data_IF_495074291641
#
_entry.id   IF_495074291641
#
_cell.length_a   1.000
_cell.length_b   1.000
_cell.length_c   1.000
_cell.angle_alpha   90.00
_cell.angle_beta   90.00
_cell.angle_gamma   90.00
#
_symmetry.space_group_name_H-M   'P 1'
#
loop_
_entity.id
_entity.type
_entity.pdbx_description
1 polymer ?
#
# COMPACT_ATOMS: atom_id res chain seq x y z
N UNK A 1 -19.09 8.58 -11.12
CA UNK A 1 -18.58 7.02 -10.69
C UNK A 1 -17.49 7.19 -9.54
N UNK A 2 -17.87 6.15 -8.20
CA UNK A 2 -16.75 6.10 -7.26
C UNK A 2 -15.83 5.60 -7.87
N UNK A 3 -14.73 5.64 -7.08
CA UNK A 3 -13.21 4.68 -7.09
C UNK A 3 -12.23 5.05 -5.94
N UNK A 4 -10.98 4.07 -5.73
CA UNK A 4 -10.63 4.29 -4.56
C UNK A 4 -9.05 4.09 -5.64
N UNK A 5 -7.26 4.85 -5.39
CA UNK A 5 -6.56 4.99 -5.63
C UNK A 5 -5.86 5.20 -4.12
N UNK A 6 -4.24 5.17 -4.36
CA UNK A 6 -3.50 5.49 -3.47
C UNK A 6 -2.30 6.21 -4.53
N UNK A 7 -1.43 6.70 -3.51
CA UNK A 7 -0.40 7.37 -4.24
C UNK A 7 0.64 7.93 -2.82
N UNK A 8 1.95 7.31 -2.92
CA UNK A 8 3.04 6.68 -1.88
C UNK A 8 4.14 7.62 -2.27
N UNK A 9 4.19 8.60 -1.57
CA UNK A 9 5.70 9.65 -1.87
C UNK A 9 6.93 9.26 -0.48
N UNK A 10 7.94 8.84 -0.73
CA UNK A 10 9.01 8.63 -0.10
C UNK A 10 9.69 10.70 0.15
N UNK A 11 9.50 10.46 1.48
CA UNK A 11 9.99 11.88 1.71
C UNK A 11 11.47 11.64 2.23
N UNK A 12 12.28 10.62 2.71
CA UNK A 12 13.57 10.98 2.86
C UNK A 12 14.31 10.89 1.76
N UNK A 13 13.77 10.55 0.15
CA UNK A 13 14.18 10.42 -1.09
C UNK A 13 13.97 11.59 -1.92
N UNK A 14 12.41 12.38 -1.52
CA UNK A 14 11.61 13.51 -2.03
C UNK A 14 11.61 12.41 -3.00
N UNK A 15 10.53 11.42 -3.53
CA UNK A 15 10.34 10.89 -4.70
C UNK A 15 9.40 9.93 -4.54
N UNK A 16 8.79 9.35 -5.56
CA UNK A 16 7.60 8.50 -5.37
C UNK A 16 8.23 7.37 -5.20
N UNK A 17 7.55 6.37 -4.38
CA UNK A 17 7.88 5.25 -3.84
C UNK A 17 7.57 3.88 -4.92
N UNK A 18 8.34 3.86 -5.99
CA UNK A 18 8.38 3.27 -6.55
C UNK A 18 8.97 2.02 -6.49
N UNK A 19 8.51 0.44 -6.44
CA UNK A 19 8.72 -0.96 -6.31
C UNK A 19 8.04 -0.74 -5.00
N UNK A 20 7.52 -0.24 -3.91
CA UNK A 20 6.45 -0.76 -2.94
C UNK A 20 5.94 -1.36 -2.65
N UNK A 21 5.41 -2.13 -2.35
CA UNK A 21 4.52 -3.23 -2.02
C UNK A 21 3.50 -3.05 -0.97
N UNK A 22 1.88 -3.01 -1.83
CA UNK A 22 0.73 -2.70 -0.80
C UNK A 22 -0.68 -3.18 -1.28
N UNK A 23 -0.88 -3.51 -0.19
CA UNK A 23 -2.13 -4.59 0.03
C UNK A 23 -3.64 -4.19 0.70
N UNK A 24 -4.50 -4.13 -0.13
CA UNK A 24 -5.65 -3.89 -0.34
C UNK A 24 -6.90 -4.76 1.02
N UNK A 25 -7.08 -4.83 1.76
CA UNK A 25 -7.94 -5.27 2.81
C UNK A 25 -8.91 -5.02 3.00
N UNK A 26 -9.96 -5.92 3.00
CA UNK A 26 -11.55 -5.92 3.47
C UNK A 26 -11.84 -6.50 4.85
N UNK A 27 -12.08 -5.45 5.65
CA UNK A 27 -12.18 -5.83 7.54
C UNK A 27 -13.85 -6.10 7.73
N UNK A 28 -13.69 -7.50 8.12
CA UNK A 28 -14.98 -8.02 8.37
C UNK A 28 -15.68 -7.46 9.55
N UNK A 29 -16.96 -8.07 10.03
CA UNK A 29 -17.39 -7.36 11.56
C UNK A 29 -16.42 -8.27 12.68
N UNK A 30 -16.32 -9.55 12.30
CA UNK A 30 -15.19 -10.25 13.21
C UNK A 30 -14.03 -10.18 13.53
N UNK A 31 -13.58 -8.70 12.56
CA UNK A 31 -12.50 -8.74 12.79
C UNK A 31 -11.33 -9.19 12.12
N UNK A 32 -11.90 -10.21 10.67
CA UNK A 32 -11.24 -10.83 9.87
C UNK A 32 -10.70 -9.98 8.45
N UNK A 33 -9.75 -9.78 8.10
CA UNK A 33 -8.98 -9.54 7.14
C UNK A 33 -8.81 -10.11 6.27
N UNK A 34 -9.44 -9.99 4.97
CA UNK A 34 -9.01 -10.73 3.35
C UNK A 34 -8.54 -9.80 2.53
N UNK A 35 -7.08 -10.29 2.13
CA UNK A 35 -6.55 -9.26 1.27
C UNK A 35 -7.16 -9.66 -0.49
N UNK A 36 -7.61 -8.17 -0.58
CA UNK A 36 -8.41 -7.98 -1.84
C UNK A 36 -7.58 -7.48 -3.45
N UNK A 37 -6.64 -7.69 -3.30
CA UNK A 37 -5.70 -6.64 -4.28
C UNK A 37 -4.04 -6.69 -3.68
N UNK A 38 -3.23 -7.46 -3.85
CA UNK A 38 -2.17 -6.58 -3.81
C UNK A 38 -1.04 -6.07 -4.75
N UNK A 39 -0.35 -4.90 -4.97
CA UNK A 39 0.22 -3.79 -6.17
C UNK A 39 1.60 -3.81 -5.72
N UNK A 40 2.28 -3.38 -6.97
CA UNK A 40 3.66 -2.95 -6.55
C UNK A 40 3.83 -1.58 -7.55
N UNK A 41 4.14 -0.82 -6.43
CA UNK A 41 3.62 0.71 -7.00
C UNK A 41 4.85 0.96 -7.95
N UNK A 42 4.32 1.93 -8.91
CA UNK A 42 5.02 2.29 -10.05
C UNK A 42 6.06 3.50 -10.45
N UNK A 43 6.56 3.86 -11.12
CA UNK A 43 7.37 4.84 -11.10
C UNK A 43 6.76 5.83 -10.33
N UNK A 44 6.10 6.20 -10.56
CA UNK A 44 5.13 7.64 -10.28
C UNK A 44 4.29 7.19 -8.44
N UNK A 45 4.79 6.52 -8.29
CA UNK A 45 4.27 5.99 -7.12
C UNK A 45 3.33 5.33 -6.60
N UNK A 46 2.14 4.84 -7.85
CA UNK A 46 0.70 4.85 -7.95
C UNK A 46 0.86 3.28 -8.56
N UNK A 47 -0.39 2.57 -8.70
CA UNK A 47 -0.42 1.23 -9.39
C UNK A 47 -0.75 1.64 -11.12
N UNK A 48 -0.29 0.94 -11.35
CA UNK A 48 -0.30 1.00 -13.36
C UNK A 48 -1.65 0.13 -13.59
N UNK A 49 -2.39 -0.65 -13.01
CA UNK A 49 -3.56 -1.11 -13.22
C UNK A 49 -4.87 -0.24 -12.94
N UNK A 50 -4.46 0.84 -13.29
CA UNK A 50 -5.89 1.74 -12.58
C UNK A 50 -6.07 2.07 -11.45
N UNK A 51 -7.24 1.94 -10.50
CA UNK A 51 -7.54 2.16 -9.34
C UNK A 51 -7.70 0.85 -8.73
N UNK A 52 -7.24 1.46 -7.49
CA UNK A 52 -7.27 -0.25 -6.71
C UNK A 52 -8.89 -0.70 -6.77
N UNK A 53 -9.87 -0.13 -6.38
CA UNK A 53 -11.37 -0.32 -6.32
C UNK A 53 -11.88 0.62 -7.60
N UNK A 54 -12.56 -0.07 -8.94
CA UNK A 54 -13.53 1.15 -10.05
C UNK A 54 -14.70 0.73 -8.97
N UNK A 55 -15.39 1.47 -9.69
CA UNK A 55 -17.06 1.29 -9.51
C UNK A 55 -18.10 0.17 -9.39
N UNK A 56 -17.17 -0.71 -10.19
CA UNK A 56 -18.36 -2.24 -9.97
C UNK A 56 -17.42 -2.85 -8.91
N UNK A 57 -16.54 -2.38 -8.24
CA UNK A 57 -15.98 -3.36 -6.86
C UNK A 57 -16.05 -2.33 -5.41
N UNK A 58 -16.49 -1.40 -5.62
CA UNK A 58 -16.47 -0.26 -4.69
C UNK A 58 -17.75 -0.93 -3.85
N UNK A 59 -17.63 -1.28 -2.67
CA UNK A 59 -18.73 -1.54 -2.01
C UNK A 59 -18.00 -0.61 0.23
N UNK A 60 -19.54 -0.52 0.59
CA UNK A 60 -19.28 0.22 1.33
C UNK A 60 -19.00 -0.80 2.68
N UNK A 61 -17.91 -0.22 3.82
CA UNK A 61 -17.63 -0.77 4.33
C UNK A 61 -16.18 -0.54 4.95
N UNK A 62 -15.17 -1.24 5.81
CA UNK A 62 -14.59 -1.04 6.49
C UNK A 62 -12.91 -1.38 5.88
N UNK A 63 -11.98 -0.98 5.12
CA UNK A 63 -11.03 -1.21 4.53
C UNK A 63 -9.92 -1.08 4.95
N UNK A 64 -8.68 -1.18 5.24
CA UNK A 64 -7.40 -0.99 5.04
C UNK A 64 -6.35 -1.45 3.86
N UNK A 65 -5.11 -0.45 3.86
CA UNK A 65 -4.25 -0.67 3.19
C UNK A 65 -2.94 -1.02 3.82
N UNK A 66 -2.02 -2.24 3.63
CA UNK A 66 -1.00 -2.40 4.60
C UNK A 66 -0.08 -2.24 3.31
N UNK A 67 0.95 -0.98 3.72
CA UNK A 67 2.31 -0.70 3.07
C UNK A 67 3.20 -1.07 3.63
N UNK A 68 4.49 -1.62 3.15
CA UNK A 68 5.14 -2.21 3.31
C UNK A 68 6.48 -1.58 3.06
N UNK A 69 6.66 -1.16 4.10
CA UNK A 69 7.67 0.14 4.39
C UNK A 69 9.16 -0.50 4.64
N UNK A 70 9.12 -0.79 5.93
CA UNK A 70 11.02 -1.69 5.62
C UNK A 70 11.32 -2.62 4.98
N UNK A 71 10.88 -3.66 4.02
CA UNK A 71 11.07 -4.40 2.75
C UNK A 71 11.72 -3.07 1.70
N UNK A 72 10.84 -2.16 1.47
CA UNK A 72 11.05 -1.16 0.49
C UNK A 72 12.50 0.25 0.73
N UNK A 73 11.98 0.26 2.07
CA UNK A 73 13.78 0.55 2.46
C UNK A 73 15.35 -0.06 2.32
N UNK A 74 14.92 -1.35 2.96
CA UNK A 74 15.91 -2.43 2.88
C UNK A 74 16.76 -2.32 1.16
N UNK A 75 15.54 -2.37 0.41
CA UNK A 75 15.93 -2.79 -0.84
C UNK A 75 16.59 -1.74 -1.30
N UNK A 76 16.23 -0.06 -0.54
CA UNK A 76 17.42 0.99 -1.27
C UNK A 76 18.55 1.03 -0.55
N UNK A 77 19.26 0.15 -0.28
CA UNK A 77 19.83 -0.07 0.72
C UNK A 77 20.05 0.87 1.95
N UNK A 78 18.86 1.62 2.67
CA UNK A 78 18.70 1.85 3.98
C UNK A 78 19.00 0.73 5.12
N UNK A 79 20.16 1.45 5.67
CA UNK A 79 20.06 0.63 6.89
C UNK A 79 19.19 0.94 8.40
N UNK A 80 18.29 -0.51 8.48
CA UNK A 80 17.49 -0.08 9.46
C UNK A 80 17.79 -0.53 10.86
N UNK A 81 17.61 -0.44 11.80
CA UNK A 81 17.54 -1.02 13.18
C UNK A 81 16.76 -2.36 12.82
N UNK A 82 16.84 -3.52 13.97
CA UNK A 82 16.75 -4.75 14.07
C UNK A 82 15.69 -5.05 15.74
N UNK A 83 14.58 -4.43 15.67
CA UNK A 83 13.53 -4.46 14.71
C UNK A 83 13.59 -2.72 13.95
N UNK A 84 12.63 -2.82 12.87
CA UNK A 84 12.87 -1.36 12.11
C UNK A 84 11.75 -0.72 13.06
N UNK A 85 12.57 0.93 13.11
CA UNK A 85 10.60 1.57 14.00
C UNK A 85 9.79 1.89 13.05
N UNK A 86 9.67 1.58 12.05
CA UNK A 86 8.39 1.32 10.80
C UNK A 86 8.59 0.40 10.33
N UNK A 87 8.09 -0.61 10.33
CA UNK A 87 8.10 -2.57 9.86
C UNK A 87 6.89 -2.09 8.31
N UNK A 88 5.08 -1.56 8.51
CA UNK A 88 4.26 -2.01 8.03
C UNK A 88 3.19 -0.65 8.48
N UNK A 89 2.88 -0.01 7.80
CA UNK A 89 1.73 0.98 7.67
C UNK A 89 0.39 0.64 7.76
N UNK A 90 -0.98 0.56 8.32
CA UNK A 90 -2.12 0.16 7.89
C UNK A 90 -3.34 0.99 8.91
#
# INVERSE_FOLDING_TARGET
MGRLSTHVLDTAHGCPAAGMRVSLQRIHADGRADTVKTITLNADGRNDGGPLLDASSMAVGRWRLVFEVAPYFRARGVALPDPPFVDSVQ
#
